data_IF_031324451515
#
_entry.id   IF_031324451515
#
_cell.length_a   1.000
_cell.length_b   1.000
_cell.length_c   1.000
_cell.angle_alpha   90.00
_cell.angle_beta   90.00
_cell.angle_gamma   90.00
#
_symmetry.space_group_name_H-M   'P 1'
#
loop_
_entity.id
_entity.type
_entity.pdbx_description
1 polymer ?
#
# COMPACT_ATOMS: atom_id res chain seq x y z
N UNK A 1 -13.67 -9.25 -13.55
CA UNK A 1 -12.75 -7.95 -12.84
C UNK A 1 -12.27 -7.19 -14.22
N UNK A 2 -12.47 -6.28 -14.02
CA UNK A 2 -11.96 -5.58 -15.13
C UNK A 2 -10.85 -5.36 -15.12
N UNK A 3 -9.23 -5.09 -16.55
CA UNK A 3 -8.18 -4.53 -16.24
C UNK A 3 -7.82 -3.71 -15.38
N UNK A 4 -9.13 -2.35 -15.84
CA UNK A 4 -8.90 -1.25 -14.52
C UNK A 4 -8.53 -1.87 -12.94
N UNK A 5 -9.31 -2.44 -12.68
CA UNK A 5 -9.65 -3.24 -11.35
C UNK A 5 -8.36 -3.76 -11.15
N UNK A 6 -7.96 -4.74 -11.76
CA UNK A 6 -6.86 -5.24 -12.01
C UNK A 6 -5.19 -4.46 -11.35
N UNK A 7 -5.56 -3.54 -12.27
CA UNK A 7 -4.23 -2.70 -11.79
C UNK A 7 -4.43 -2.17 -10.62
N UNK A 8 -5.86 -1.75 -10.16
CA UNK A 8 -5.71 -0.97 -9.14
C UNK A 8 -5.38 -2.11 -7.93
N UNK A 9 -6.29 -3.04 -7.57
CA UNK A 9 -5.93 -3.93 -6.91
C UNK A 9 -4.42 -4.27 -7.04
N UNK A 10 -3.56 -4.21 -7.61
CA UNK A 10 -2.22 -5.01 -7.68
C UNK A 10 -1.40 -3.88 -7.04
N UNK A 11 -1.77 -2.82 -7.48
CA UNK A 11 -1.12 -1.27 -6.93
C UNK A 11 -1.38 -1.34 -5.31
N UNK A 12 -2.50 -1.92 -5.19
CA UNK A 12 -2.91 -1.69 -3.56
C UNK A 12 -2.08 -2.87 -2.97
N UNK A 13 -2.18 -3.53 -3.30
CA UNK A 13 -1.41 -4.68 -2.89
C UNK A 13 0.34 -4.53 -2.69
N UNK A 14 0.94 -3.42 -3.73
CA UNK A 14 2.29 -3.32 -3.47
C UNK A 14 2.17 -1.77 -2.19
N UNK A 15 1.56 -1.26 -1.95
CA UNK A 15 1.50 -0.36 -1.48
C UNK A 15 0.99 -0.71 0.18
N UNK A 16 0.35 -1.98 0.36
CA UNK A 16 0.06 -2.76 1.49
C UNK A 16 1.23 -3.04 2.16
N UNK A 17 2.46 -4.06 1.39
CA UNK A 17 3.48 -4.45 1.35
C UNK A 17 4.41 -3.06 1.89
N UNK A 18 4.44 -2.15 0.84
CA UNK A 18 5.32 -1.03 1.43
C UNK A 18 5.24 -0.53 3.08
N UNK A 19 3.37 -0.02 2.91
CA UNK A 19 3.47 0.51 4.14
C UNK A 19 3.74 -0.82 5.59
N UNK A 20 3.72 -2.13 5.47
CA UNK A 20 4.18 -3.25 6.23
C UNK A 20 5.19 -2.80 6.60
N UNK A 21 6.69 -2.63 5.70
CA UNK A 21 8.19 -2.74 6.03
C UNK A 21 8.26 -1.13 6.65
N UNK A 22 7.39 -0.31 6.23
CA UNK A 22 7.61 1.08 7.49
C UNK A 22 7.34 0.69 8.74
N UNK A 23 6.04 -0.04 8.92
CA UNK A 23 5.62 0.07 10.12
C UNK A 23 6.58 -0.80 10.99
N UNK A 24 7.26 -1.89 10.08
CA UNK A 24 8.27 -2.83 11.25
C UNK A 24 9.53 -1.98 11.33
N UNK A 25 9.79 -0.57 10.45
CA UNK A 25 10.71 0.22 10.84
C UNK A 25 10.06 1.48 12.13
N UNK A 26 9.35 1.48 11.98
CA UNK A 26 8.80 2.44 12.40
C UNK A 26 7.60 1.92 13.93
N UNK A 27 7.65 1.29 14.62
CA UNK A 27 6.66 0.74 15.27
C UNK A 27 5.88 1.48 16.46
N UNK A 28 6.41 2.07 16.29
CA UNK A 28 5.37 3.36 17.38
C UNK A 28 4.37 3.73 16.53
N UNK A 29 3.95 3.98 14.71
CA UNK A 29 3.25 4.20 14.40
C UNK A 29 1.87 3.17 14.09
N UNK A 30 2.26 2.23 14.53
CA UNK A 30 0.99 1.06 14.96
C UNK A 30 -0.13 1.60 16.10
N UNK A 31 0.60 2.43 16.78
CA UNK A 31 -0.47 3.05 18.34
C UNK A 31 -1.32 3.93 17.59
N UNK A 32 -1.43 4.35 16.24
CA UNK A 32 -2.08 4.98 15.99
C UNK A 32 -3.50 4.96 14.94
N UNK A 33 -2.63 3.55 14.94
CA UNK A 33 -4.31 2.82 13.82
C UNK A 33 -4.71 2.08 15.47
N UNK A 34 -6.61 2.47 14.90
CA UNK A 34 -7.37 1.58 15.72
C UNK A 34 -7.50 0.14 15.36
N UNK A 35 -7.89 -0.96 16.40
CA UNK A 35 -7.76 -1.93 16.63
C UNK A 35 -9.26 -2.35 15.41
N UNK A 36 -9.02 -3.02 14.44
CA UNK A 36 -10.16 -3.38 13.64
C UNK A 36 -10.74 -2.47 12.73
N UNK A 37 -9.64 -1.46 12.21
CA UNK A 37 -9.73 -0.35 11.29
C UNK A 37 -9.62 -0.66 9.90
N UNK A 38 -10.44 -0.45 8.87
CA UNK A 38 -10.36 -0.47 7.96
C UNK A 38 -9.29 0.50 7.33
N UNK A 39 -8.11 0.03 6.44
CA UNK A 39 -7.18 0.96 6.16
C UNK A 39 -7.50 1.27 4.61
N UNK A 40 -7.50 2.31 4.05
CA UNK A 40 -7.57 2.67 2.97
C UNK A 40 -6.06 3.41 2.72
N UNK A 41 -5.79 2.30 1.58
CA UNK A 41 -4.45 3.59 1.23
C UNK A 41 -4.47 4.48 -0.27
N UNK A 42 -3.81 5.12 0.23
CA UNK A 42 -3.75 6.22 -0.73
C UNK A 42 -2.77 7.07 -1.25
N UNK A 43 -2.59 7.63 -2.34
CA UNK A 43 -0.99 8.50 -2.62
C UNK A 43 -1.49 9.96 -2.95
N UNK A 44 -0.88 10.45 -2.70
CA UNK A 44 -1.25 12.05 -2.84
C UNK A 44 -0.78 11.97 -4.01
N UNK A 45 -2.18 13.00 -4.77
CA UNK A 45 -2.17 13.60 -6.22
C UNK A 45 -2.43 11.94 -7.05
N UNK A 46 -2.65 11.07 -7.08
CA UNK A 46 -3.45 9.71 -7.39
C UNK A 46 -5.11 9.80 -7.50
N UNK A 47 -5.65 10.74 -7.89
CA UNK A 47 -7.70 10.56 -7.93
C UNK A 47 -7.77 9.58 -7.93
N UNK A 48 -7.47 8.72 -9.03
CA UNK A 48 -8.58 8.01 -9.90
C UNK A 48 -8.12 6.86 -8.52
N UNK A 49 -7.07 6.55 -8.09
CA UNK A 49 -6.72 5.08 -6.49
C UNK A 49 -7.19 5.51 -5.83
N UNK A 50 -6.99 6.56 -5.21
CA UNK A 50 -7.15 7.02 -4.36
C UNK A 50 -9.53 7.19 -4.06
N UNK A 51 -9.67 7.56 -4.87
CA UNK A 51 -11.31 6.98 -5.32
C UNK A 51 -11.23 5.47 -4.89
N UNK A 52 -11.01 5.14 -5.80
CA UNK A 52 -11.25 3.29 -5.98
C UNK A 52 -10.69 3.11 -4.73
N UNK A 53 -9.74 3.16 -4.26
CA UNK A 53 -9.34 2.54 -2.93
C UNK A 53 -10.35 3.07 -1.37
N UNK A 54 -11.06 4.25 -1.77
CA UNK A 54 -12.35 4.48 -0.92
C UNK A 54 -13.27 3.90 -0.65
N UNK A 55 -13.83 3.43 -1.92
CA UNK A 55 -15.19 2.64 -2.37
C UNK A 55 -14.63 1.29 -1.44
N UNK A 56 -13.85 1.15 -1.98
CA UNK A 56 -13.74 -0.10 -1.37
C UNK A 56 -13.57 -0.21 0.18
N UNK A 57 -12.61 0.58 0.71
CA UNK A 57 -13.06 1.16 2.09
C UNK A 57 -14.68 0.73 2.34
N UNK A 58 -14.88 2.05 1.80
CA UNK A 58 -16.64 1.74 2.41
C UNK A 58 -17.33 0.61 2.36
N UNK A 59 -17.12 -0.18 1.37
CA UNK A 59 -17.42 -1.34 0.92
C UNK A 59 -17.55 -2.46 2.42
N UNK A 60 -16.29 -2.52 2.60
CA UNK A 60 -15.79 -3.28 4.12
C UNK A 60 -16.35 -2.71 5.29
N UNK A 61 -16.07 -1.51 5.63
CA UNK A 61 -16.67 -0.89 6.56
C UNK A 61 -18.08 -1.43 6.80
N UNK A 62 -19.28 -1.40 5.82
CA UNK A 62 -20.38 -1.54 5.55
C UNK A 62 -20.51 -2.79 6.68
N UNK A 63 -19.57 -3.56 5.89
CA UNK A 63 -19.88 -5.36 6.72
C UNK A 63 -19.57 -5.26 8.11
N UNK A 64 -18.18 -4.92 8.71
CA UNK A 64 -17.77 -4.78 9.54
C UNK A 64 -17.68 -3.66 11.19
N UNK A 65 -18.61 -2.23 10.33
CA UNK A 65 -18.84 -1.31 11.41
C UNK A 65 -17.67 -0.37 12.16
N UNK A 66 -16.86 -0.73 11.37
CA UNK A 66 -15.49 -0.29 12.12
C UNK A 66 -15.02 1.18 11.76
N UNK A 67 -13.72 1.58 12.41
CA UNK A 67 -13.69 3.21 11.75
C UNK A 67 -12.82 2.88 10.30
N UNK A 68 -12.82 4.13 9.35
CA UNK A 68 -11.36 4.10 8.16
C UNK A 68 -10.46 4.82 8.73
N UNK A 69 -9.16 4.21 8.68
CA UNK A 69 -8.17 5.38 8.74
C UNK A 69 -7.29 5.39 7.04
N UNK A 70 -7.20 6.68 6.63
CA UNK A 70 -6.77 6.79 5.64
C UNK A 70 -5.04 6.66 5.78
N UNK A 71 -4.49 5.78 5.13
CA UNK A 71 -2.88 5.92 5.32
C UNK A 71 -2.31 6.87 3.96
N UNK A 72 -1.95 7.84 3.71
CA UNK A 72 -1.58 8.53 2.75
C UNK A 72 -0.03 8.40 2.39
N UNK A 73 0.33 8.11 1.44
CA UNK A 73 1.86 8.19 1.07
C UNK A 73 1.97 9.32 0.29
N UNK A 74 3.02 10.01 0.61
CA UNK A 74 2.73 11.12 -0.01
C UNK A 74 4.16 11.53 -0.67
N UNK A 75 5.51 10.52 -0.87
CA UNK A 75 6.27 10.24 -1.38
C UNK A 75 7.10 8.56 -1.34
N UNK A 76 7.39 8.16 -2.37
CA UNK A 76 8.35 6.85 -2.22
C UNK A 76 9.36 7.08 -2.96
N UNK A 77 10.77 6.26 -2.31
CA UNK A 77 11.60 6.11 -3.25
C UNK A 77 11.78 5.53 -4.14
N UNK A 78 12.57 5.29 -5.40
CA UNK A 78 12.13 5.11 -6.31
C UNK A 78 12.48 3.22 -5.88
N UNK A 79 12.20 1.85 -6.55
CA UNK A 79 12.61 0.77 -6.32
C UNK A 79 14.30 0.27 -6.86
N UNK A 80 14.57 0.36 -5.98
CA UNK A 80 16.23 -0.33 -6.30
C UNK A 80 16.92 -1.75 -5.97
N UNK A 81 17.70 -1.93 -7.09
CA UNK A 81 17.91 -3.75 -6.82
C UNK A 81 18.49 -3.93 -5.23
N UNK A 82 18.37 -4.87 -4.77
CA UNK A 82 18.99 -5.21 -2.94
C UNK A 82 19.97 -5.83 -3.67
N UNK A 83 20.68 -6.21 -4.31
CA UNK A 83 22.27 -6.77 -4.83
C UNK A 83 23.25 -6.34 -4.12
N UNK A 84 23.91 -6.55 -3.27
CA UNK A 84 25.35 -6.03 -2.83
C UNK A 84 26.22 -5.98 -3.43
N UNK A 85 26.64 -7.39 -4.03
CA UNK A 85 27.29 -7.69 -4.45
C UNK A 85 27.54 -8.44 -6.20
N UNK A 86 27.85 -8.40 -6.89
CA UNK A 86 27.55 -8.83 -8.26
C UNK A 86 29.11 -9.32 -9.12
N UNK A 87 28.97 -10.58 -9.50
CA UNK A 87 29.80 -10.96 -10.40
C UNK A 87 29.18 -11.06 -11.63
N UNK A 88 30.33 -10.81 -12.87
CA UNK A 88 29.49 -11.52 -14.48
C UNK A 88 30.87 -12.12 -14.88
N UNK A 89 30.74 -13.21 -14.90
CA UNK A 89 31.33 -14.26 -16.38
C UNK A 89 30.82 -14.31 -17.89
N UNK A 90 31.68 -14.34 -18.55
CA UNK A 90 30.97 -14.45 -19.42
C UNK A 90 31.55 -15.54 -19.85
N UNK A 91 30.42 -16.78 -19.94
CA UNK A 91 30.10 -18.88 -20.59
C UNK A 91 31.05 -18.62 -21.74
N UNK A 92 31.68 -19.59 -22.16
CA UNK A 92 32.28 -19.91 -23.86
C UNK A 92 30.98 -20.68 -24.09
#
# INVERSE_FOLDING_TARGET
MTKKEKSMSAKNLDLIFEFEKYVLEHPDFCKEIPRNAVVSMRVEGDEPFNRWSRELAETQRKKRKTPIVLITIKRMRPAMSRIEELKIEQAA
#
